data_IF_585526373036
#
_entry.id   IF_585526373036
#
_cell.length_a   1.000
_cell.length_b   1.000
_cell.length_c   1.000
_cell.angle_alpha   90.00
_cell.angle_beta   90.00
_cell.angle_gamma   90.00
#
_symmetry.space_group_name_H-M   'P 1'
#
loop_
_entity.id
_entity.type
_entity.pdbx_description
1 polymer ?
#
# COMPACT_ATOMS: atom_id res chain seq x y z
N UNK A 1 21.96 -7.33 -3.13
CA UNK A 1 21.28 -6.42 -1.99
C UNK A 1 20.51 -5.62 -2.93
N UNK A 2 18.93 -6.30 -2.80
CA UNK A 2 18.12 -5.26 -3.69
C UNK A 2 17.86 -3.91 -2.74
N UNK A 3 18.05 -2.82 -3.08
CA UNK A 3 17.97 -1.47 -2.48
C UNK A 3 16.22 -1.59 -2.23
N UNK A 4 15.73 -1.76 -0.85
CA UNK A 4 14.04 -1.51 -0.75
C UNK A 4 13.54 -0.11 -0.89
N UNK A 5 13.40 0.70 -2.09
CA UNK A 5 13.19 1.61 -2.03
C UNK A 5 11.48 2.15 -1.17
N UNK A 6 11.33 2.69 0.08
CA UNK A 6 11.01 3.09 1.32
C UNK A 6 9.19 3.44 0.28
N UNK A 7 8.04 2.96 0.41
CA UNK A 7 7.01 2.89 -0.84
C UNK A 7 6.02 3.88 0.68
N UNK A 8 5.63 5.05 0.11
CA UNK A 8 5.02 5.70 1.22
C UNK A 8 3.56 5.28 0.93
N UNK A 9 3.42 5.55 2.24
CA UNK A 9 1.72 4.64 2.66
C UNK A 9 0.23 5.71 1.97
N UNK A 10 -0.62 4.91 1.74
CA UNK A 10 -1.53 5.52 1.11
C UNK A 10 -2.50 6.64 2.05
N UNK A 11 -3.02 7.54 1.48
CA UNK A 11 -4.24 8.67 2.21
C UNK A 11 -5.34 7.22 3.15
N UNK A 12 -5.83 6.39 2.38
CA UNK A 12 -6.45 5.53 3.27
C UNK A 12 -6.16 4.68 3.96
N UNK A 13 -4.51 4.29 4.02
CA UNK A 13 -3.93 3.88 5.08
C UNK A 13 -3.78 4.43 6.04
N UNK A 14 -3.48 5.51 6.27
CA UNK A 14 -3.13 6.56 7.15
C UNK A 14 -4.40 7.05 7.72
N UNK A 15 -5.54 7.69 7.10
CA UNK A 15 -6.75 7.71 7.54
C UNK A 15 -7.30 5.83 8.57
N UNK A 16 -7.29 4.78 8.14
CA UNK A 16 -7.59 3.74 8.71
C UNK A 16 -6.56 3.73 10.00
N UNK A 17 -5.35 4.07 9.78
CA UNK A 17 -4.34 3.68 11.29
C UNK A 17 -4.86 4.78 11.83
N UNK A 18 -4.79 5.85 12.12
CA UNK A 18 -5.20 7.14 12.28
C UNK A 18 -6.76 6.96 13.12
N UNK A 19 -7.80 6.09 12.48
CA UNK A 19 -8.73 5.91 13.07
C UNK A 19 -8.75 4.72 13.69
N UNK A 20 -8.43 3.77 13.74
CA UNK A 20 -7.65 2.57 14.80
C UNK A 20 -7.41 3.52 16.18
N UNK A 21 -6.17 4.47 16.36
CA UNK A 21 -5.33 4.97 17.49
C UNK A 21 -6.38 5.39 17.95
N UNK A 22 -7.12 6.21 17.40
CA UNK A 22 -8.45 7.25 17.91
C UNK A 22 -9.51 6.18 18.04
N UNK A 23 -9.86 5.09 18.06
CA UNK A 23 -10.81 4.41 18.15
C UNK A 23 -10.40 3.55 20.08
N UNK A 24 -9.15 3.18 19.72
CA UNK A 24 -8.67 2.28 20.66
C UNK A 24 -8.26 3.60 21.91
N UNK A 25 -8.18 4.76 21.68
CA UNK A 25 -7.96 5.52 23.20
C UNK A 25 -8.89 5.95 23.40
N UNK A 26 -10.17 5.92 22.83
CA UNK A 26 -11.98 6.42 23.06
C UNK A 26 -11.98 4.98 23.92
N UNK A 27 -11.79 3.94 23.70
CA UNK A 27 -12.07 2.85 23.78
C UNK A 27 -11.56 2.24 25.57
N UNK A 28 -10.16 2.55 25.49
CA UNK A 28 -9.21 2.37 26.50
C UNK A 28 -9.82 3.70 27.82
N UNK A 29 -9.81 4.27 27.45
CA UNK A 29 -10.21 5.82 28.54
C UNK A 29 -11.88 6.04 28.89
N UNK A 30 -12.52 5.70 28.26
CA UNK A 30 -14.32 5.80 27.91
C UNK A 30 -15.01 4.87 28.57
N UNK A 31 -14.46 4.18 28.89
CA UNK A 31 -15.15 2.57 29.54
C UNK A 31 -15.17 2.53 31.16
N UNK A 32 -14.15 3.40 31.35
CA UNK A 32 -13.94 3.83 32.74
C UNK A 32 -14.85 4.28 33.74
N UNK A 33 -15.14 3.63 34.46
CA UNK A 33 -16.22 4.51 35.72
C UNK A 33 -15.64 5.02 36.27
N UNK A 34 -14.79 6.20 35.68
CA UNK A 34 -14.03 7.58 36.18
C UNK A 34 -14.97 9.10 35.64
N UNK A 35 -14.85 9.82 36.47
CA UNK A 35 -14.96 11.36 36.11
C UNK A 35 -14.75 11.47 34.84
N UNK A 36 -15.25 12.44 34.16
CA UNK A 36 -14.82 13.08 32.90
C UNK A 36 -13.43 13.85 33.01
N UNK A 37 -12.97 14.10 34.14
CA UNK A 37 -11.54 14.81 34.43
C UNK A 37 -10.27 13.40 33.73
N UNK A 38 -11.06 12.45 35.23
CA UNK A 38 -10.62 11.13 34.03
C UNK A 38 -10.16 10.70 33.17
N UNK A 39 -11.08 10.82 32.85
CA UNK A 39 -11.24 10.15 30.89
C UNK A 39 -9.95 10.84 30.48
N UNK A 40 -10.48 12.06 30.38
CA UNK A 40 -9.63 12.86 29.72
C UNK A 40 -7.68 13.09 29.71
N UNK A 41 -7.44 13.10 31.71
CA UNK A 41 -6.29 12.43 32.26
C UNK A 41 -5.93 11.05 31.22
N UNK A 42 -6.59 9.88 31.51
CA UNK A 42 -6.01 8.76 30.72
C UNK A 42 -5.99 8.77 29.15
N UNK A 43 -6.90 9.53 28.76
CA UNK A 43 -6.64 9.41 27.22
C UNK A 43 -5.36 10.29 26.91
N UNK A 44 -4.83 11.03 27.75
CA UNK A 44 -3.80 12.12 27.49
C UNK A 44 -2.73 10.81 27.90
N UNK A 45 -2.93 10.13 28.82
CA UNK A 45 -1.76 9.38 29.43
C UNK A 45 -1.30 8.13 27.90
N UNK A 46 -2.57 8.01 27.73
CA UNK A 46 -2.49 6.90 26.53
C UNK A 46 -1.87 6.96 25.30
N UNK A 47 -2.47 8.77 25.01
CA UNK A 47 -1.67 9.06 24.05
C UNK A 47 -0.20 9.34 24.21
N UNK A 48 -0.09 9.88 25.09
CA UNK A 48 1.43 10.22 25.39
C UNK A 48 2.78 8.02 25.20
N UNK A 49 1.46 7.49 25.73
CA UNK A 49 2.57 5.93 25.57
C UNK A 49 2.41 5.92 23.74
N UNK A 50 1.52 6.01 23.27
CA UNK A 50 1.48 5.62 21.48
C UNK A 50 2.67 6.54 20.99
N UNK A 51 2.77 7.65 21.34
CA UNK A 51 3.62 8.83 21.03
C UNK A 51 5.40 8.10 21.49
N UNK A 52 5.59 8.08 22.56
CA UNK A 52 6.77 7.59 23.23
C UNK A 52 7.39 6.10 22.44
N UNK A 53 5.83 5.41 22.11
CA UNK A 53 6.51 3.93 21.66
C UNK A 53 6.59 4.70 20.10
N UNK A 54 5.92 4.88 19.77
CA UNK A 54 6.26 5.52 17.89
C UNK A 54 7.64 6.00 17.56
N UNK A 55 7.60 6.69 18.84
CA UNK A 55 9.09 7.34 18.79
C UNK A 55 10.07 6.36 19.00
N UNK A 56 10.12 5.73 19.86
CA UNK A 56 11.32 4.65 19.66
C UNK A 56 11.59 3.58 18.77
N UNK A 57 10.04 2.95 17.87
CA UNK A 57 9.60 1.97 17.25
C UNK A 57 9.74 1.96 15.85
N UNK A 58 9.21 3.64 15.74
CA UNK A 58 8.56 4.28 14.02
C UNK A 58 7.23 3.56 14.24
N UNK A 59 6.67 1.93 14.83
CA UNK A 59 5.29 1.83 14.69
C UNK A 59 4.53 2.12 16.00
N UNK A 60 3.13 2.95 15.46
CA UNK A 60 2.18 3.15 16.50
C UNK A 60 0.93 1.97 16.47
N UNK A 61 0.45 1.75 16.87
CA UNK A 61 -0.72 0.78 16.64
C UNK A 61 -1.48 0.57 15.69
N UNK A 62 -2.75 1.54 15.06
CA UNK A 62 -3.00 2.04 13.65
C UNK A 62 -2.24 1.79 12.83
N UNK A 63 -0.78 1.92 12.97
CA UNK A 63 0.71 1.59 12.64
C UNK A 63 1.01 -0.03 11.89
N UNK A 64 1.25 -0.84 12.98
CA UNK A 64 1.24 -1.97 13.44
C UNK A 64 -0.25 -3.27 12.72
N UNK A 65 -1.30 -2.51 12.42
CA UNK A 65 -2.45 -3.11 11.95
C UNK A 65 -2.20 -2.95 10.76
N UNK A 66 -2.18 -1.50 10.04
CA UNK A 66 -1.63 -1.35 8.52
C UNK A 66 -0.45 -1.35 7.87
N UNK A 67 0.18 -2.51 8.83
CA UNK A 67 1.82 -2.28 7.96
C UNK A 67 2.66 -1.17 7.78
N UNK A 68 2.42 -0.24 8.54
CA UNK A 68 2.91 1.02 8.21
C UNK A 68 4.38 1.36 9.49
N UNK A 69 5.46 1.91 9.24
CA UNK A 69 5.89 2.66 9.69
C UNK A 69 6.89 3.76 9.67
N UNK A 70 6.90 4.71 10.42
CA UNK A 70 7.54 6.23 10.27
C UNK A 70 8.80 5.73 10.61
N UNK A 71 9.63 6.72 9.28
CA UNK A 71 10.94 6.64 8.76
C UNK A 71 11.36 8.08 9.15
N UNK A 72 12.74 8.40 9.46
CA UNK A 72 13.04 9.71 9.79
C UNK A 72 14.08 10.03 8.28
N UNK A 73 13.49 10.90 7.34
CA UNK A 73 13.96 11.13 6.01
C UNK A 73 16.03 11.29 6.28
N UNK A 74 16.31 12.20 7.60
CA UNK A 74 17.34 13.09 7.53
C UNK A 74 19.08 11.81 7.62
N UNK A 75 18.75 10.98 8.27
CA UNK A 75 19.67 9.77 8.57
C UNK A 75 19.50 8.83 8.64
N UNK A 76 20.51 7.86 8.23
CA UNK A 76 20.55 6.01 8.07
C UNK A 76 19.89 5.59 9.34
N UNK A 77 19.26 6.20 9.98
CA UNK A 77 18.79 5.29 11.37
C UNK A 77 17.36 4.88 11.81
N UNK A 78 16.88 3.72 11.91
CA UNK A 78 16.08 2.86 12.46
C UNK A 78 14.95 3.39 12.96
N UNK A 79 15.25 4.20 13.59
CA UNK A 79 14.28 4.86 14.64
C UNK A 79 13.89 6.90 14.46
N UNK A 80 12.35 7.01 14.01
CA UNK A 80 12.16 8.47 14.61
C UNK A 80 12.92 9.19 15.26
N UNK A 81 12.52 9.11 16.60
CA UNK A 81 13.86 9.52 17.69
C UNK A 81 12.61 10.95 17.73
N UNK A 82 13.23 12.30 18.40
CA UNK A 82 12.19 13.67 18.89
C UNK A 82 11.98 13.99 17.44
N UNK A 83 11.72 13.41 16.17
CA UNK A 83 11.05 13.97 14.71
C UNK A 83 9.68 13.04 15.06
N UNK A 84 9.33 12.02 15.75
CA UNK A 84 7.93 11.46 15.90
C UNK A 84 7.57 12.51 17.04
N UNK A 85 8.24 12.87 17.91
CA UNK A 85 7.45 13.76 18.95
C UNK A 85 7.25 15.12 18.59
N UNK A 86 7.89 15.82 17.47
CA UNK A 86 7.88 17.26 16.66
C UNK A 86 6.81 17.03 15.83
N UNK A 87 6.46 15.45 14.97
CA UNK A 87 5.14 15.72 14.04
C UNK A 87 3.91 15.45 15.03
N UNK A 88 4.23 14.79 16.05
CA UNK A 88 2.99 14.45 16.91
C UNK A 88 2.08 15.70 17.61
N UNK A 89 3.12 16.22 18.33
CA UNK A 89 2.99 17.90 18.29
C UNK A 89 2.19 18.65 17.84
N UNK A 90 2.67 18.65 16.35
CA UNK A 90 2.29 19.37 15.66
C UNK A 90 0.45 19.04 15.30
N UNK A 91 0.21 17.30 14.85
CA UNK A 91 -0.84 16.92 14.90
C UNK A 91 -1.50 17.39 16.15
N UNK A 92 -1.18 16.81 17.30
CA UNK A 92 -2.10 17.30 17.79
C UNK A 92 -2.79 18.71 18.36
N UNK A 93 -1.72 19.71 18.00
CA UNK A 93 -2.35 21.19 17.88
C UNK A 93 -3.27 21.37 16.95
N UNK A 94 -3.35 20.89 15.82
CA UNK A 94 -3.88 20.96 14.66
C UNK A 94 -5.05 20.88 14.94
N UNK A 95 -5.35 19.42 15.47
CA UNK A 95 -6.32 18.69 16.01
C UNK A 95 -7.19 19.59 17.02
N UNK A 96 -6.56 19.89 18.04
CA UNK A 96 -7.13 20.82 18.80
C UNK A 96 -7.94 21.91 18.44
N UNK A 97 -7.17 22.75 17.23
CA UNK A 97 -7.61 23.57 17.10
C UNK A 97 -8.75 23.89 16.18
N UNK A 98 -8.65 22.33 15.03
CA UNK A 98 -10.02 22.59 14.51
C UNK A 98 -10.70 21.36 14.59
N UNK A 99 -10.68 20.89 15.90
CA UNK A 99 -10.95 19.87 15.74
C UNK A 99 -11.37 18.56 15.32
N UNK A 100 -10.13 18.11 15.39
CA UNK A 100 -9.59 17.34 14.30
C UNK A 100 -9.87 17.09 12.90
N UNK A 101 -10.43 18.69 12.03
CA UNK A 101 -10.41 18.61 10.74
C UNK A 101 -9.48 18.88 9.93
N UNK A 102 -8.50 19.69 10.40
CA UNK A 102 -7.25 19.87 9.33
C UNK A 102 -6.25 18.71 9.15
N UNK A 103 -6.35 17.75 10.70
CA UNK A 103 -5.40 16.72 10.54
C UNK A 103 -5.77 15.70 9.09
N UNK A 104 -7.36 15.58 9.24
CA UNK A 104 -7.67 14.77 8.31
C UNK A 104 -7.77 15.04 6.47
N UNK A 105 -8.11 16.82 6.73
CA UNK A 105 -7.55 17.43 5.63
C UNK A 105 -6.40 16.97 4.61
N UNK A 106 -5.67 17.33 5.61
CA UNK A 106 -4.28 17.20 5.13
C UNK A 106 -3.34 16.00 4.58
N UNK A 107 -3.94 14.88 5.41
CA UNK A 107 -3.88 13.33 4.99
C UNK A 107 -4.49 13.59 3.64
N UNK A 108 -5.82 13.68 3.60
CA UNK A 108 -6.29 13.58 2.01
C UNK A 108 -5.94 14.37 1.09
N UNK A 109 -4.85 15.37 1.15
CA UNK A 109 -4.69 16.36 0.44
C UNK A 109 -3.25 16.20 0.31
N UNK A 110 -2.52 15.25 0.99
CA UNK A 110 -1.26 14.67 0.89
C UNK A 110 -0.50 14.60 -0.56
N UNK A 111 0.21 15.20 -0.70
CA UNK A 111 0.51 15.44 -2.40
C UNK A 111 0.46 14.18 -2.77
N UNK A 112 0.05 13.95 -4.24
CA UNK A 112 -0.27 12.54 -5.04
C UNK A 112 1.01 12.66 -6.20
N UNK A 113 2.18 13.58 -6.04
CA UNK A 113 2.68 13.39 -7.17
C UNK A 113 4.49 13.33 -6.32
N UNK A 114 4.70 13.02 -5.26
CA UNK A 114 5.22 13.51 -4.64
C UNK A 114 5.81 12.02 -3.62
N UNK A 115 6.59 11.82 -2.32
CA UNK A 115 6.16 11.25 -1.70
C UNK A 115 5.72 10.56 -0.43
N UNK A 116 4.68 11.48 -0.88
CA UNK A 116 3.05 10.95 -0.12
C UNK A 116 3.05 11.82 1.25
N UNK A 117 4.26 13.15 1.54
CA UNK A 117 4.58 13.34 2.97
C UNK A 117 3.00 14.74 2.47
N UNK A 118 2.18 14.25 4.17
CA UNK A 118 1.96 16.23 4.88
C UNK A 118 2.54 16.94 5.27
N UNK A 119 2.04 18.10 5.91
CA UNK A 119 3.12 19.37 5.59
C UNK A 119 3.70 19.00 7.05
N UNK A 120 3.16 17.62 8.03
CA UNK A 120 3.68 17.74 9.30
C UNK A 120 4.93 16.69 9.20
N UNK A 121 4.47 15.69 8.05
CA UNK A 121 5.65 14.82 7.88
C UNK A 121 6.85 15.91 7.45
N UNK A 122 6.92 16.79 6.38
CA UNK A 122 7.93 17.83 6.22
C UNK A 122 8.35 18.42 7.17
N UNK A 123 8.16 19.54 8.04
CA UNK A 123 8.38 20.02 9.27
C UNK A 123 9.23 18.91 10.03
N UNK A 124 8.96 17.67 10.17
CA UNK A 124 9.58 16.70 11.16
C UNK A 124 10.58 16.22 10.59
N UNK A 125 10.86 16.17 9.11
CA UNK A 125 11.77 15.69 8.65
C UNK A 125 11.53 13.77 8.82
N UNK A 126 10.41 13.58 8.73
CA UNK A 126 9.49 12.03 8.48
C UNK A 126 8.92 11.58 7.27
N UNK A 127 8.57 10.52 6.84
CA UNK A 127 8.06 9.68 6.03
C UNK A 127 7.21 8.45 6.85
N UNK A 128 6.00 8.21 6.32
CA UNK A 128 5.36 6.80 6.56
C UNK A 128 5.47 6.06 5.79
N UNK A 129 6.10 4.53 6.05
CA UNK A 129 6.18 4.09 4.78
C UNK A 129 5.58 2.62 5.17
N UNK A 130 4.41 2.32 4.03
CA UNK A 130 4.16 0.90 4.22
C UNK A 130 5.04 -0.05 4.28
N UNK A 131 5.18 -0.97 5.59
CA UNK A 131 5.56 -2.27 5.56
C UNK A 131 5.09 -3.44 5.09
N UNK A 132 4.19 -3.21 3.92
CA UNK A 132 3.39 -4.00 3.06
C UNK A 132 4.34 -3.54 1.85
N UNK A 133 5.22 -4.18 1.62
CA UNK A 133 6.05 -4.29 0.79
C UNK A 133 5.09 -4.71 -0.87
N UNK A 134 4.61 -3.89 -1.46
CA UNK A 134 4.39 -4.13 -2.95
C UNK A 134 5.92 -4.89 -3.50
N UNK A 135 5.09 -6.46 -3.33
CA UNK A 135 5.88 -7.57 -4.00
C UNK A 135 6.22 -6.79 -5.37
N UNK A 136 7.54 -6.15 -5.74
CA UNK A 136 7.75 -5.08 -7.13
C UNK A 136 7.85 -6.75 -8.15
N UNK A 137 7.26 -7.32 -9.12
CA UNK A 137 7.38 -7.95 -10.32
C UNK A 137 7.75 -7.46 -11.15
N UNK A 138 8.41 -7.68 -12.09
CA UNK A 138 8.80 -7.22 -13.38
C UNK A 138 8.15 -8.04 -14.29
N UNK A 139 7.11 -8.18 -14.99
CA UNK A 139 6.78 -8.95 -15.97
C UNK A 139 7.22 -8.84 -17.11
N UNK A 140 8.12 -9.57 -18.02
CA UNK A 140 9.38 -9.29 -19.03
C UNK A 140 7.87 -9.96 -20.36
N UNK A 141 7.71 -8.83 -21.43
CA UNK A 141 7.23 -9.23 -22.43
C UNK A 141 7.84 -8.73 -23.06
N UNK A 142 8.36 -9.78 -24.38
CA UNK A 142 9.24 -9.48 -25.77
C UNK A 142 9.95 -9.05 -25.41
N UNK A 143 11.11 -8.87 -24.28
CA UNK A 143 12.03 -7.79 -23.68
C UNK A 143 11.44 -6.56 -23.02
N UNK A 144 10.69 -6.25 -23.34
CA UNK A 144 9.97 -4.90 -22.41
C UNK A 144 9.77 -5.37 -20.98
N UNK A 145 9.69 -4.17 -20.14
CA UNK A 145 9.84 -4.79 -19.06
C UNK A 145 8.24 -4.30 -18.54
N UNK A 146 7.08 -4.54 -17.69
CA UNK A 146 6.31 -4.05 -17.00
C UNK A 146 6.04 -4.58 -15.70
N UNK A 147 6.28 -3.50 -14.95
CA UNK A 147 6.36 -3.29 -13.39
C UNK A 147 5.20 -3.97 -13.11
N UNK A 148 5.07 -4.73 -12.03
CA UNK A 148 3.69 -5.42 -11.76
C UNK A 148 3.89 -4.91 -9.98
N UNK A 149 3.55 -3.41 -9.45
CA UNK A 149 3.63 -2.75 -8.20
C UNK A 149 2.45 -3.02 -7.13
N UNK A 150 1.54 -2.96 -8.24
CA UNK A 150 -0.19 -2.36 -8.06
C UNK A 150 -1.02 -3.64 -8.99
N UNK A 151 -2.58 -3.70 -8.73
CA UNK A 151 -3.11 -4.11 -9.57
C UNK A 151 -3.22 -3.75 -10.83
N UNK A 152 -3.07 -4.67 -11.96
CA UNK A 152 -2.21 -4.49 -13.53
C UNK A 152 -3.56 -4.87 -14.21
N UNK A 153 -4.30 -4.01 -15.25
CA UNK A 153 -5.07 -5.00 -16.06
C UNK A 153 -4.45 -4.95 -17.29
N UNK A 154 -3.98 -6.06 -17.82
CA UNK A 154 -3.37 -6.41 -19.30
C UNK A 154 -4.03 -6.87 -20.39
N UNK A 155 -3.67 -6.06 -21.34
CA UNK A 155 -4.65 -6.48 -22.76
C UNK A 155 -3.95 -5.61 -23.84
N UNK A 156 -4.18 -6.07 -25.65
CA UNK A 156 -4.10 -4.81 -26.22
C UNK A 156 -4.31 -3.65 -26.36
N UNK A 157 -5.46 -3.48 -25.64
CA UNK A 157 -6.17 -2.28 -25.33
C UNK A 157 -7.02 -2.08 -24.53
N UNK A 158 -6.21 -2.69 -22.93
CA UNK A 158 -7.01 -2.48 -21.81
C UNK A 158 -8.24 -1.42 -21.53
N UNK A 159 -9.37 -2.06 -20.95
CA UNK A 159 -10.49 -0.56 -20.59
C UNK A 159 -10.74 -1.29 -19.25
N UNK A 160 -10.64 -0.28 -18.23
CA UNK A 160 -11.35 -0.27 -16.89
C UNK A 160 -13.04 -0.36 -16.87
N UNK A 161 -12.79 -1.53 -16.40
CA UNK A 161 -14.70 -1.97 -16.03
C UNK A 161 -14.77 -1.36 -14.57
N UNK A 162 -16.54 -0.91 -14.49
CA UNK A 162 -16.71 -0.24 -13.42
C UNK A 162 -16.43 -1.28 -11.91
N UNK A 163 -16.32 -0.50 -10.60
CA UNK A 163 -15.59 -1.26 -9.66
C UNK A 163 -14.18 -1.38 -9.58
N UNK A 164 -13.45 -1.27 -10.39
CA UNK A 164 -11.95 -1.57 -10.63
C UNK A 164 -11.36 0.02 -10.46
N UNK A 165 -11.25 0.88 -9.35
CA UNK A 165 -10.66 2.15 -9.04
C UNK A 165 -9.26 1.84 -8.94
N UNK A 166 -7.88 2.59 -8.94
CA UNK A 166 -6.81 2.17 -8.61
C UNK A 166 -5.99 1.22 -9.54
N UNK A 167 -6.51 0.87 -10.67
CA UNK A 167 -5.74 -0.24 -11.81
C UNK A 167 -5.12 0.50 -12.75
N UNK A 168 -4.08 -0.17 -12.71
CA UNK A 168 -2.75 0.20 -13.93
C UNK A 168 -3.32 -0.78 -15.48
N UNK A 169 -3.73 0.77 -16.19
CA UNK A 169 -3.49 -0.23 -17.55
C UNK A 169 -2.34 -0.24 -18.52
N UNK A 170 -2.10 -1.49 -18.99
CA UNK A 170 -0.90 -1.96 -19.24
C UNK A 170 -0.77 -2.32 -20.79
N UNK A 171 -0.62 -1.78 -22.10
CA UNK A 171 -1.57 -2.41 -23.30
C UNK A 171 0.11 -3.15 -23.80
N UNK A 172 0.09 -4.48 -24.27
CA UNK A 172 0.31 -5.42 -24.85
C UNK A 172 1.07 -4.48 -26.01
N UNK A 173 2.01 -4.92 -27.12
CA UNK A 173 2.24 -4.58 -28.42
C UNK A 173 0.68 -4.83 -29.37
N UNK A 174 0.30 -3.85 -30.48
CA UNK A 174 0.08 -3.96 -31.11
C UNK A 174 -0.74 -5.15 -31.87
N UNK A 175 0.83 -5.83 -32.20
CA UNK A 175 0.95 -6.98 -33.19
C UNK A 175 0.45 -7.96 -33.15
N UNK A 176 0.60 -8.51 -31.49
CA UNK A 176 0.06 -9.82 -30.80
C UNK A 176 -1.65 -9.72 -30.99
N UNK A 177 -2.42 -10.04 -31.98
CA UNK A 177 -3.63 -10.22 -32.20
C UNK A 177 -3.86 -11.01 -30.95
N UNK A 178 -3.55 -12.44 -31.00
CA UNK A 178 -3.94 -13.25 -29.65
C UNK A 178 -4.37 -12.72 -28.53
N UNK A 179 -3.21 -11.43 -28.26
CA UNK A 179 -3.59 -10.58 -26.92
C UNK A 179 -5.26 -9.87 -26.79
N UNK A 180 -6.33 -10.37 -26.02
CA UNK A 180 -7.36 -9.42 -26.14
C UNK A 180 -7.38 -8.38 -25.54
N UNK A 181 -8.41 -7.55 -25.62
CA UNK A 181 -8.41 -6.13 -25.26
C UNK A 181 -8.01 -5.83 -23.97
N UNK A 182 -8.64 -6.50 -23.11
CA UNK A 182 -8.92 -6.65 -21.78
C UNK A 182 -8.53 -8.34 -21.37
N UNK A 183 -7.58 -8.76 -21.10
CA UNK A 183 -6.92 -10.25 -21.12
C UNK A 183 -6.71 -10.24 -19.81
N UNK A 184 -5.98 -9.94 -19.31
CA UNK A 184 -6.02 -10.58 -17.65
C UNK A 184 -5.81 -9.55 -16.23
N UNK A 185 -6.36 -9.65 -15.19
CA UNK A 185 -5.78 -8.88 -14.11
C UNK A 185 -4.89 -9.56 -13.49
N UNK A 186 -4.01 -8.58 -13.43
CA UNK A 186 -2.03 -8.97 -12.10
C UNK A 186 -2.14 -8.48 -11.38
N UNK A 187 -2.17 -8.97 -10.03
CA UNK A 187 -2.02 -8.61 -9.08
C UNK A 187 -0.60 -9.29 -8.08
N UNK A 188 -0.04 -8.42 -7.76
CA UNK A 188 0.91 -8.76 -7.08
C UNK A 188 0.90 -9.15 -5.62
N UNK A 189 1.44 -10.45 -4.92
CA UNK A 189 1.28 -11.00 -3.87
C UNK A 189 2.63 -11.27 -3.05
N UNK A 190 2.58 -11.75 -1.95
CA UNK A 190 3.83 -12.34 -1.43
C UNK A 190 4.39 -12.93 -1.61
N UNK A 191 3.90 -14.26 -2.90
CA UNK A 191 4.63 -15.60 -3.76
C UNK A 191 4.76 -15.57 -5.10
N UNK A 192 3.96 -14.08 -5.63
CA UNK A 192 4.29 -14.46 -6.84
C UNK A 192 3.43 -13.01 -7.70
N UNK A 193 2.98 -12.98 -8.89
CA UNK A 193 1.80 -12.37 -9.35
C UNK A 193 0.81 -13.35 -9.39
N UNK A 194 -0.19 -13.14 -9.22
CA UNK A 194 -1.40 -13.16 -9.03
C UNK A 194 -2.02 -13.31 -10.36
N UNK A 195 -2.54 -14.11 -11.09
CA UNK A 195 -3.25 -13.98 -12.58
C UNK A 195 -4.43 -14.56 -12.81
N UNK A 196 -5.28 -13.48 -12.98
CA UNK A 196 -6.82 -14.00 -13.14
C UNK A 196 -7.01 -13.41 -14.76
N UNK A 197 -7.55 -14.29 -15.77
CA UNK A 197 -7.78 -14.74 -17.34
C UNK A 197 -9.60 -13.80 -17.07
N UNK A 198 -9.55 -12.66 -17.56
CA UNK A 198 -11.14 -11.91 -17.60
C UNK A 198 -11.75 -12.42 -18.82
N UNK A 199 -11.62 -13.97 -18.96
CA UNK A 199 -12.63 -14.08 -20.28
C UNK A 199 -11.73 -14.06 -21.59
N UNK A 200 -10.67 -14.17 -21.74
CA UNK A 200 -10.01 -13.61 -22.94
C UNK A 200 -10.43 -14.81 -24.11
N UNK A 201 -10.02 -14.41 -25.71
CA UNK A 201 -10.31 -15.25 -26.41
C UNK A 201 -8.89 -16.84 -27.01
N UNK A 202 -8.31 -16.72 -26.17
CA UNK A 202 -6.84 -17.59 -26.79
C UNK A 202 -6.46 -18.73 -25.47
N UNK A 203 -7.14 -18.02 -24.30
CA UNK A 203 -6.83 -18.32 -22.99
C UNK A 203 -5.40 -17.53 -22.20
N UNK A 204 -5.39 -17.94 -21.05
CA UNK A 204 -4.40 -17.97 -20.54
C UNK A 204 -3.54 -19.30 -19.88
N UNK A 205 -2.44 -19.37 -19.87
CA UNK A 205 -1.51 -20.40 -19.77
C UNK A 205 -0.88 -20.09 -18.87
N UNK A 206 -0.40 -20.95 -18.02
CA UNK A 206 0.93 -20.89 -16.51
C UNK A 206 1.55 -21.63 -16.49
N UNK A 207 2.87 -21.66 -16.61
CA UNK A 207 4.12 -22.41 -16.61
C UNK A 207 4.69 -23.31 -15.52
N UNK A 208 4.74 -24.54 -14.91
CA UNK A 208 5.24 -24.48 -13.42
C UNK A 208 6.15 -26.04 -13.44
N UNK A 209 6.44 -26.29 -12.78
CA UNK A 209 7.32 -27.93 -12.74
C UNK A 209 6.16 -29.01 -13.31
N UNK A 210 5.40 -29.13 -13.49
CA UNK A 210 4.88 -30.59 -14.12
C UNK A 210 4.29 -30.07 -15.64
N UNK A 211 4.28 -28.48 -16.01
CA UNK A 211 4.62 -28.27 -17.37
C UNK A 211 3.08 -27.05 -17.31
N UNK A 212 3.04 -26.77 -18.69
CA UNK A 212 1.84 -25.70 -19.22
C UNK A 212 0.47 -26.27 -18.67
N UNK A 213 -0.01 -25.70 -18.08
CA UNK A 213 -1.98 -25.56 -17.55
C UNK A 213 -2.53 -24.40 -18.30
N UNK A 214 -4.34 -24.72 -18.45
CA UNK A 214 -4.91 -23.46 -18.82
C UNK A 214 -5.14 -22.87 -17.38
N UNK A 215 -5.45 -21.46 -17.54
CA UNK A 215 -6.06 -20.66 -15.94
C UNK A 215 -7.56 -20.89 -16.69
N UNK A 216 -8.19 -21.63 -16.05
CA UNK A 216 -9.76 -21.46 -15.90
C UNK A 216 -10.54 -19.46 -16.01
N UNK A 217 -10.91 -19.36 -16.57
CA UNK A 217 -11.64 -18.02 -16.65
C UNK A 217 -12.17 -17.40 -15.45
N UNK A 218 -11.68 -16.44 -14.88
CA UNK A 218 -12.02 -15.67 -13.67
C UNK A 218 -11.50 -16.34 -12.13
N UNK A 219 -10.58 -17.08 -12.55
CA UNK A 219 -10.41 -18.31 -11.25
C UNK A 219 -8.73 -17.50 -11.26
N UNK A 220 -8.43 -17.20 -10.11
CA UNK A 220 -7.02 -16.53 -9.55
C UNK A 220 -6.05 -17.63 -9.43
N UNK A 221 -4.65 -17.46 -9.89
CA UNK A 221 -3.39 -18.43 -9.85
C UNK A 221 -2.35 -17.63 -9.50
N UNK A 222 -1.56 -17.94 -8.63
CA UNK A 222 -0.08 -17.63 -8.43
C UNK A 222 0.57 -18.26 -8.70
N UNK A 223 1.40 -17.52 -9.85
CA UNK A 223 2.43 -17.70 -10.92
C UNK A 223 4.26 -16.84 -9.99
N UNK A 224 4.84 -17.87 -9.05
CA UNK A 224 6.00 -17.46 -8.62
C UNK A 224 7.49 -16.93 -9.33
N UNK A 225 8.14 -16.15 -8.73
CA UNK A 225 9.11 -15.18 -9.43
C UNK A 225 9.99 -16.40 -10.01
N UNK A 226 10.28 -16.28 -11.45
CA UNK A 226 10.90 -17.11 -12.30
C UNK A 226 10.38 -17.89 -13.56
N UNK A 227 8.75 -18.16 -12.56
CA UNK A 227 7.26 -18.29 -13.60
C UNK A 227 7.20 -17.57 -15.12
N UNK A 228 6.78 -18.74 -15.82
CA UNK A 228 6.08 -18.17 -17.48
C UNK A 228 4.88 -18.04 -16.93
N UNK A 229 4.14 -16.89 -18.09
CA UNK A 229 2.63 -16.85 -18.39
C UNK A 229 2.69 -16.83 -19.77
N UNK A 230 1.64 -17.06 -20.19
CA UNK A 230 1.26 -16.96 -22.12
C UNK A 230 0.19 -16.66 -21.75
N UNK A 231 -0.01 -15.26 -22.22
CA UNK A 231 -1.29 -14.47 -22.38
C UNK A 231 -1.73 -14.80 -24.31
N UNK A 232 -2.57 -15.76 -24.64
CA UNK A 232 -2.66 -16.37 -25.79
C UNK A 232 -1.07 -16.79 -26.70
N UNK A 233 -0.32 -16.15 -27.48
CA UNK A 233 0.96 -16.59 -27.31
C UNK A 233 2.00 -15.60 -26.99
N UNK A 234 1.60 -14.50 -26.47
CA UNK A 234 2.73 -13.92 -25.68
C UNK A 234 3.44 -14.26 -24.44
N UNK A 235 4.58 -14.79 -24.74
CA UNK A 235 5.18 -15.80 -23.76
C UNK A 235 5.66 -14.37 -22.75
N UNK A 236 5.16 -13.94 -21.66
CA UNK A 236 6.14 -13.22 -20.26
C UNK A 236 6.96 -14.42 -19.24
N UNK A 237 7.09 -13.76 -18.68
CA UNK A 237 8.36 -14.05 -17.17
C UNK A 237 8.23 -13.47 -16.26
N UNK A 238 8.28 -13.51 -14.68
CA UNK A 238 7.65 -12.95 -13.87
C UNK A 238 9.01 -12.95 -13.02
N UNK A 239 10.06 -11.75 -12.99
CA UNK A 239 10.80 -10.99 -12.49
C UNK A 239 11.47 -10.19 -11.21
#
# INVERSE_FOLDING_TARGET
MSATVPVPASPVQRLLAGGIDILLVVGISGFLPISLVGRLTCAGLVLLVFIVVQSLTGVGPGGAVMGMRLHRVARGGNSPGVAALGRAGLIAVAAVASLGVVPVVMVVRADATGLRRTWYDRISGTMLVSRRSHTMYTLVLDGRSVLVDAPVLLGRAPERSPGREGVRLVSVPSDDTTVSKTHALLEPTAEGISVTDLGSTNGTYLVDSQGSHELAPGLAETVPRGGAIYFGEAECRVR
#
